data_IF_306364741296
#
_entry.id   IF_306364741296
#
_cell.length_a   1.000
_cell.length_b   1.000
_cell.length_c   1.000
_cell.angle_alpha   90.00
_cell.angle_beta   90.00
_cell.angle_gamma   90.00
#
_symmetry.space_group_name_H-M   'P 1'
#
loop_
_entity.id
_entity.type
_entity.pdbx_description
1 polymer ?
#
# COMPACT_ATOMS: atom_id res chain seq x y z
N UNK A 1 -1.99 -7.16 -14.86
CA UNK A 1 -1.19 -6.02 -15.23
C UNK A 1 -0.27 -5.75 -16.06
N UNK A 2 0.58 -7.04 -16.42
CA UNK A 2 1.61 -7.47 -17.24
C UNK A 2 1.36 -6.07 -18.88
N UNK A 3 2.30 -5.23 -19.26
CA UNK A 3 1.89 -4.95 -20.66
C UNK A 3 0.56 -3.63 -20.71
N UNK A 4 0.48 -3.73 -20.00
CA UNK A 4 -0.68 -3.18 -20.25
C UNK A 4 -0.92 -1.12 -19.94
N UNK A 5 0.35 -0.65 -19.56
CA UNK A 5 0.40 0.69 -19.33
C UNK A 5 -0.20 1.72 -20.73
N UNK A 6 0.38 1.14 -21.53
CA UNK A 6 -0.13 1.94 -22.98
C UNK A 6 -1.61 1.82 -23.51
N UNK A 7 -2.16 0.76 -22.86
CA UNK A 7 -3.85 0.80 -22.93
C UNK A 7 -4.26 1.29 -21.74
N UNK A 8 -4.03 1.18 -20.73
CA UNK A 8 -4.38 2.20 -19.32
C UNK A 8 -4.26 3.09 -19.32
N UNK A 9 -3.13 4.07 -19.81
CA UNK A 9 -3.01 5.63 -19.83
C UNK A 9 -4.41 6.60 -20.55
N UNK A 10 -4.60 5.97 -21.50
CA UNK A 10 -5.43 6.61 -22.56
C UNK A 10 -6.77 6.52 -21.56
N UNK A 11 -7.18 5.24 -20.99
CA UNK A 11 -8.63 5.38 -20.37
C UNK A 11 -8.69 6.02 -18.95
N UNK A 12 -7.38 5.86 -17.99
CA UNK A 12 -7.81 6.76 -17.10
C UNK A 12 -8.01 7.99 -17.50
N UNK A 13 -7.29 8.39 -18.45
CA UNK A 13 -7.74 10.12 -19.25
C UNK A 13 -8.95 9.84 -19.34
N UNK A 14 -9.66 9.15 -20.63
CA UNK A 14 -10.77 8.86 -21.18
C UNK A 14 -12.28 9.31 -19.80
N UNK A 15 -11.98 8.67 -18.68
CA UNK A 15 -12.69 8.70 -17.99
C UNK A 15 -12.41 9.14 -16.73
N UNK A 16 -11.64 10.33 -16.29
CA UNK A 16 -10.99 11.46 -15.54
C UNK A 16 -10.74 10.37 -14.06
N UNK A 17 -10.13 9.24 -14.24
CA UNK A 17 -10.02 8.70 -13.20
C UNK A 17 -8.75 8.93 -12.51
N UNK A 18 -8.64 9.79 -11.35
CA UNK A 18 -7.43 10.69 -10.57
C UNK A 18 -6.55 9.95 -9.34
N UNK A 19 -7.86 9.03 -9.27
CA UNK A 19 -7.50 8.70 -7.59
C UNK A 19 -7.69 7.08 -7.89
N UNK A 20 -5.98 6.67 -8.12
CA UNK A 20 -5.95 5.36 -8.32
C UNK A 20 -4.49 4.94 -8.07
N UNK A 21 -4.24 3.64 -7.66
CA UNK A 21 -2.31 3.09 -8.08
C UNK A 21 -2.74 1.54 -8.69
N UNK A 22 -2.06 1.31 -9.38
CA UNK A 22 -1.43 -0.12 -9.58
C UNK A 22 -0.21 -0.49 -8.90
N UNK A 23 -0.36 -2.02 -8.93
CA UNK A 23 0.61 -2.63 -8.53
C UNK A 23 0.85 -4.16 -8.09
N UNK A 24 2.13 -4.64 -8.16
CA UNK A 24 2.01 -6.14 -8.05
C UNK A 24 2.92 -6.33 -9.79
N UNK A 25 3.49 -5.41 -10.34
CA UNK A 25 4.25 -5.62 -11.45
C UNK A 25 5.74 -6.10 -11.33
N UNK A 26 6.08 -6.62 -12.29
CA UNK A 26 7.67 -6.59 -13.21
C UNK A 26 8.56 -5.15 -12.86
N UNK A 27 9.39 -5.05 -12.62
CA UNK A 27 10.33 -3.97 -12.74
C UNK A 27 10.32 -3.04 -13.94
N UNK A 28 10.23 -4.53 -15.32
CA UNK A 28 9.92 -4.02 -16.68
C UNK A 28 8.61 -2.91 -16.81
N UNK A 29 7.69 -3.47 -16.13
CA UNK A 29 6.41 -2.86 -15.96
C UNK A 29 5.98 -1.91 -15.55
N UNK A 30 6.57 -2.13 -14.35
CA UNK A 30 7.15 -0.69 -13.70
C UNK A 30 7.49 0.80 -14.55
N UNK A 31 8.48 0.22 -14.96
CA UNK A 31 9.05 1.21 -15.83
C UNK A 31 7.94 1.51 -16.73
N UNK A 32 7.47 0.68 -18.05
CA UNK A 32 6.87 1.31 -18.84
C UNK A 32 5.27 2.01 -18.11
N UNK A 33 4.64 1.83 -16.65
CA UNK A 33 3.43 2.73 -16.36
C UNK A 33 4.57 3.99 -16.07
N UNK A 34 5.67 3.94 -15.15
CA UNK A 34 6.11 5.37 -14.93
C UNK A 34 6.16 6.09 -15.98
N UNK A 35 6.78 5.78 -17.57
CA UNK A 35 6.64 5.98 -18.60
C UNK A 35 5.80 6.55 -19.05
N UNK A 36 4.43 5.86 -18.87
CA UNK A 36 2.78 6.41 -19.25
C UNK A 36 2.65 7.13 -18.02
N UNK A 37 3.25 8.08 -17.02
CA UNK A 37 3.21 8.92 -15.88
C UNK A 37 1.69 8.21 -15.32
N UNK A 38 1.89 6.90 -15.12
CA UNK A 38 0.87 6.37 -14.01
C UNK A 38 1.17 5.68 -13.07
N UNK A 39 0.04 6.56 -11.53
CA UNK A 39 0.69 6.29 -10.70
C UNK A 39 0.55 4.84 -10.24
N UNK A 40 1.99 4.41 -9.22
CA UNK A 40 2.19 2.82 -9.12
C UNK A 40 3.00 2.96 -7.51
N UNK A 41 2.84 1.85 -7.41
CA UNK A 41 3.36 1.74 -5.61
C UNK A 41 4.38 0.09 -6.22
N UNK A 42 5.39 0.32 -5.48
CA UNK A 42 6.26 -0.48 -5.18
C UNK A 42 6.30 -1.52 -4.48
N UNK A 43 6.43 -2.86 -4.38
CA UNK A 43 6.32 -3.56 -3.48
C UNK A 43 7.26 -3.64 -2.24
N UNK A 44 7.30 -3.83 -0.76
CA UNK A 44 8.08 -4.43 -0.02
C UNK A 44 7.84 -5.81 0.75
N UNK A 45 8.46 -5.93 0.90
CA UNK A 45 8.23 -7.54 1.92
C UNK A 45 9.35 -8.20 2.22
N UNK A 46 9.07 -9.48 2.96
CA UNK A 46 10.23 -10.01 3.56
C UNK A 46 11.10 -10.78 2.81
N UNK A 47 10.96 -10.84 1.16
CA UNK A 47 11.54 -11.47 0.07
C UNK A 47 12.46 -9.82 -0.76
N UNK A 48 11.72 -9.18 -0.14
CA UNK A 48 12.09 -7.82 -1.39
C UNK A 48 12.41 -6.34 -0.07
N UNK A 49 13.61 -6.25 0.52
CA UNK A 49 13.68 -5.76 1.54
C UNK A 49 14.33 -4.47 1.10
N UNK A 50 14.52 -4.08 0.00
CA UNK A 50 14.92 -2.85 -0.70
C UNK A 50 14.09 -2.66 -1.62
N UNK A 51 13.35 -1.74 -1.68
CA UNK A 51 11.98 -1.37 -2.91
C UNK A 51 12.66 -0.94 -3.93
N UNK A 52 12.28 -1.82 -4.97
CA UNK A 52 12.76 -1.45 -6.49
C UNK A 52 11.69 0.15 -6.74
N UNK A 53 12.87 0.58 -7.92
CA UNK A 53 12.10 2.17 -8.32
C UNK A 53 11.32 3.24 -7.60
N UNK A 54 11.97 3.18 -5.99
CA UNK A 54 11.24 3.88 -5.02
C UNK A 54 10.95 5.10 -5.24
N UNK A 55 12.07 5.62 -5.76
CA UNK A 55 12.42 7.10 -5.99
C UNK A 55 10.93 7.89 -6.96
N UNK A 56 10.47 6.53 -7.87
CA UNK A 56 9.66 7.28 -9.02
C UNK A 56 8.31 6.32 -8.46
N UNK A 57 7.96 5.49 -7.50
CA UNK A 57 6.68 5.26 -6.71
C UNK A 57 6.06 6.16 -6.21
N UNK A 58 4.46 6.03 -6.33
CA UNK A 58 3.92 7.14 -5.55
C UNK A 58 3.35 6.95 -4.01
N UNK A 59 4.08 5.59 -3.70
CA UNK A 59 3.50 4.60 -2.11
C UNK A 59 4.43 3.45 -2.38
N UNK A 60 3.83 3.00 -1.44
CA UNK A 60 4.60 1.44 -1.24
C UNK A 60 3.45 0.44 -0.61
N UNK A 61 3.46 -0.87 -1.71
CA UNK A 61 3.11 -1.78 -0.99
C UNK A 61 3.23 -2.67 0.05
N UNK A 62 2.99 -2.54 1.32
CA UNK A 62 4.08 -3.91 2.31
C UNK A 62 3.38 -4.90 2.46
N UNK A 63 3.66 -6.09 2.38
CA UNK A 63 3.45 -7.61 1.92
C UNK A 63 3.63 -8.55 3.01
N UNK A 64 3.14 -9.28 4.16
CA UNK A 64 3.52 -9.96 4.86
C UNK A 64 3.02 -11.08 4.86
N UNK A 65 3.85 -12.20 4.20
CA UNK A 65 3.59 -13.36 4.00
C UNK A 65 3.69 -14.67 5.27
N UNK A 66 4.41 -13.90 5.77
CA UNK A 66 4.94 -15.20 6.60
C UNK A 66 5.26 -14.57 8.39
N UNK A 67 5.45 -13.07 8.51
CA UNK A 67 5.85 -12.79 9.81
C UNK A 67 5.18 -11.33 9.79
N UNK A 68 5.35 -10.86 11.11
CA UNK A 68 4.70 -9.24 11.35
C UNK A 68 6.73 -9.20 11.09
N UNK A 69 6.81 -8.34 10.02
CA UNK A 69 7.87 -6.88 9.92
C UNK A 69 7.97 -5.71 9.66
N UNK A 70 6.71 -5.48 9.53
CA UNK A 70 6.18 -3.71 9.60
C UNK A 70 6.09 -3.39 10.83
N UNK A 71 7.24 -2.53 11.35
CA UNK A 71 7.69 -1.51 12.24
C UNK A 71 6.94 -0.04 12.44
N UNK A 72 7.12 0.88 13.31
CA UNK A 72 6.60 1.89 13.32
C UNK A 72 7.47 3.13 12.56
N UNK A 73 8.80 2.44 12.42
CA UNK A 73 10.49 3.14 12.33
C UNK A 73 9.89 3.10 10.67
N UNK A 74 9.72 1.52 10.00
CA UNK A 74 9.15 1.38 8.46
C UNK A 74 8.40 2.11 7.94
N UNK A 75 7.19 2.50 8.53
CA UNK A 75 5.65 3.29 8.06
C UNK A 75 6.25 4.80 8.33
N UNK A 76 6.81 5.30 9.28
CA UNK A 76 7.49 6.61 9.39
C UNK A 76 8.75 6.67 8.09
N UNK A 77 9.39 6.27 8.05
CA UNK A 77 10.27 6.79 7.19
C UNK A 77 9.54 6.45 5.63
N UNK A 78 8.86 5.79 5.33
CA UNK A 78 7.57 6.02 4.34
C UNK A 78 7.10 7.25 3.61
N UNK A 79 6.68 7.61 5.50
CA UNK A 79 5.60 8.81 5.38
C UNK A 79 6.47 10.21 5.10
N UNK A 80 8.29 9.87 5.88
CA UNK A 80 8.50 11.10 5.80
C UNK A 80 9.29 11.10 4.68
N UNK A 81 9.36 9.94 3.67
CA UNK A 81 9.41 10.23 2.08
C UNK A 81 8.41 10.41 0.94
N UNK A 82 7.04 11.14 2.08
CA UNK A 82 6.23 11.40 1.09
C UNK A 82 5.07 9.95 0.20
N UNK A 83 5.78 9.42 0.72
CA UNK A 83 5.03 7.67 0.17
C UNK A 83 3.41 7.93 0.84
N UNK A 84 2.74 7.37 -0.31
CA UNK A 84 1.77 6.80 0.52
C UNK A 84 1.90 5.17 0.89
N UNK A 85 0.66 4.91 1.89
CA UNK A 85 1.28 3.06 1.91
C UNK A 85 0.06 2.45 2.16
N UNK A 86 0.26 1.57 1.61
CA UNK A 86 -0.95 0.36 1.11
C UNK A 86 -0.51 -1.02 2.15
N UNK A 87 -0.88 -1.31 3.31
CA UNK A 87 -0.54 -2.27 4.41
C UNK A 87 -1.44 -3.87 3.39
N UNK A 88 -0.90 -4.71 3.14
CA UNK A 88 -1.75 -6.21 2.72
C UNK A 88 -1.89 -6.97 4.61
N UNK A 89 -3.32 -7.41 4.56
CA UNK A 89 -3.35 -7.46 5.70
C UNK A 89 -3.06 -8.85 6.19
N UNK A 90 -2.62 -9.20 6.99
CA UNK A 90 -2.30 -10.82 7.24
C UNK A 90 -3.67 -11.97 6.91
N UNK A 91 -4.49 -11.39 6.85
CA UNK A 91 -5.83 -12.45 6.61
C UNK A 91 -5.73 -12.72 5.11
N UNK A 92 -5.12 -11.94 4.28
CA UNK A 92 -4.88 -12.70 2.54
C UNK A 92 -3.95 -13.63 2.40
N UNK A 93 -3.53 -13.75 3.62
CA UNK A 93 -2.29 -14.98 4.07
C UNK A 93 -2.69 -15.81 4.64
N UNK A 94 -3.91 -16.33 5.22
CA UNK A 94 -4.48 -16.74 6.36
C UNK A 94 -3.67 -17.23 7.72
N UNK A 95 -3.51 -15.32 7.79
CA UNK A 95 -3.15 -15.18 9.27
C UNK A 95 -3.73 -14.54 10.16
N UNK A 96 -3.54 -14.44 11.27
CA UNK A 96 -4.30 -13.57 12.27
C UNK A 96 -3.70 -12.33 12.14
N UNK A 97 -4.91 -11.01 11.95
CA UNK A 97 -4.65 -10.36 11.81
C UNK A 97 -5.26 -9.25 12.71
N UNK A 98 -5.69 -9.69 13.67
CA UNK A 98 -6.58 -8.60 14.86
C UNK A 98 -5.20 -7.67 15.75
N UNK A 99 -3.97 -8.83 16.29
CA UNK A 99 -2.66 -8.13 16.63
C UNK A 99 -2.07 -7.07 15.81
N UNK A 100 -2.14 -7.43 14.83
CA UNK A 100 -1.28 -6.44 13.54
C UNK A 100 -1.94 -5.26 13.62
N UNK A 101 -3.73 -5.63 13.22
CA UNK A 101 -4.23 -4.11 13.03
C UNK A 101 -4.41 -3.43 14.48
N UNK A 102 -3.64 -4.00 15.58
CA UNK A 102 -4.31 -3.18 16.89
C UNK A 102 -2.75 -2.03 16.67
N UNK A 103 -1.74 -2.77 16.82
CA UNK A 103 -0.46 -2.01 16.17
C UNK A 103 -0.83 -1.10 15.25
N UNK A 104 -1.25 -1.27 13.89
CA UNK A 104 -1.67 -0.28 13.05
C UNK A 104 -2.82 0.82 13.29
N UNK A 105 -3.65 0.61 14.02
CA UNK A 105 -4.84 1.24 14.65
C UNK A 105 -3.78 2.66 15.67
N UNK A 106 -3.00 1.89 16.83
CA UNK A 106 -2.37 2.94 17.36
C UNK A 106 -1.47 3.52 16.84
N UNK A 107 -0.66 3.00 15.92
CA UNK A 107 0.59 4.13 15.41
C UNK A 107 -0.31 5.09 14.50
N UNK A 108 -1.44 5.38 13.72
CA UNK A 108 -2.16 6.07 13.40
C UNK A 108 -3.28 7.02 14.18
N UNK A 109 -3.52 6.42 15.61
CA UNK A 109 -3.63 7.50 16.95
C UNK A 109 -2.90 8.17 16.75
N UNK A 110 -1.59 8.04 17.12
CA UNK A 110 -0.31 8.71 17.57
C UNK A 110 -0.11 9.30 16.76
N UNK A 111 -0.68 9.25 15.60
CA UNK A 111 0.03 10.33 14.09
C UNK A 111 -0.81 11.16 13.38
N UNK A 112 -1.78 11.51 14.15
CA UNK A 112 -2.97 12.19 13.76
C UNK A 112 -2.59 12.59 12.15
N UNK A 113 -4.23 12.61 11.82
CA UNK A 113 -4.75 12.79 10.18
C UNK A 113 -3.88 12.57 8.89
N UNK A 114 -2.65 11.71 9.06
CA UNK A 114 -2.78 11.18 7.33
C UNK A 114 -3.00 10.28 7.03
N UNK A 115 -3.86 10.91 6.75
CA UNK A 115 -5.05 9.74 4.99
C UNK A 115 -3.79 9.06 3.99
N UNK A 116 -2.81 8.74 4.26
CA UNK A 116 -1.95 8.04 3.26
C UNK A 116 -1.37 6.62 3.62
N UNK A 117 -1.92 6.41 4.91
CA UNK A 117 -2.33 4.80 5.03
C UNK A 117 -3.13 3.99 4.54
N UNK A 118 -3.74 3.14 3.65
CA UNK A 118 -4.66 2.11 3.39
C UNK A 118 -4.18 1.02 4.02
N UNK A 119 -5.87 -0.15 3.87
CA UNK A 119 -5.38 -1.55 4.40
C UNK A 119 -6.15 -2.34 2.95
N UNK A 120 -5.25 -3.29 2.83
CA UNK A 120 -6.01 -4.37 1.90
C UNK A 120 -5.98 -5.78 2.66
N UNK A 121 -7.50 -5.72 2.55
CA UNK A 121 -8.07 -6.78 3.50
C UNK A 121 -9.20 -7.42 3.12
N UNK A 122 -9.46 -9.03 2.83
CA UNK A 122 -10.59 -9.55 2.49
C UNK A 122 -12.10 -9.13 3.82
N UNK A 123 -11.62 -8.83 4.70
CA UNK A 123 -12.30 -8.80 6.30
C UNK A 123 -12.69 -6.77 6.11
N UNK A 124 -13.36 -6.71 4.95
CA UNK A 124 -13.44 -5.22 4.60
C UNK A 124 -14.71 -4.62 5.89
N UNK A 125 -15.59 -5.03 6.29
CA UNK A 125 -16.76 -4.70 6.75
C UNK A 125 -16.59 -4.64 8.77
N UNK A 126 -15.26 -6.00 9.06
CA UNK A 126 -14.86 -6.01 10.25
C UNK A 126 -13.60 -4.88 10.29
N UNK A 127 -12.88 -4.69 9.72
CA UNK A 127 -11.69 -3.24 9.77
C UNK A 127 -12.49 -2.30 9.68
N UNK A 128 -14.03 -1.87 9.03
CA UNK A 128 -14.42 -0.28 8.94
C UNK A 128 -15.06 -0.14 10.53
N UNK A 129 -15.23 -1.41 11.01
CA UNK A 129 -16.21 -1.07 12.49
C UNK A 129 -14.46 -1.18 13.45
N UNK A 130 -13.47 -1.63 13.34
CA UNK A 130 -12.29 -1.82 14.24
C UNK A 130 -12.12 -0.30 13.86
N UNK A 131 -11.45 0.04 12.68
CA UNK A 131 -10.46 1.06 12.50
C UNK A 131 -11.39 2.49 13.35
N UNK A 132 -12.37 2.29 12.87
CA UNK A 132 -13.56 3.49 13.21
C UNK A 132 -14.10 3.84 14.53
N UNK A 133 -13.92 2.66 15.49
CA UNK A 133 -14.35 2.54 16.76
C UNK A 133 -13.96 3.75 17.99
N UNK A 134 -14.08 5.01 18.71
CA UNK A 134 -13.51 5.37 19.06
C UNK A 134 -12.65 4.53 20.30
N UNK A 135 -11.36 5.12 20.61
CA UNK A 135 -11.29 4.44 21.62
C UNK A 135 -11.73 5.04 22.66
N UNK A 136 -12.40 4.08 23.79
CA UNK A 136 -12.76 4.37 24.84
C UNK A 136 -12.25 4.57 26.33
#
# INVERSE_FOLDING_TARGET
EDGLASILAPLLKEYGIINYFVFDMSIPDSISYRNEDIHFFSRQSEYEKEVSLYEYSSGVWLDEFNLHWITDEILEKHLKEDKEICIVSPDLHQRDHLNEWEHYKNFEDNKLGNNKIMLCTDKVKEAEVFFNAEIK
#
